data_IF_187264820280
#
_entry.id   IF_187264820280
#
_cell.length_a   1.000
_cell.length_b   1.000
_cell.length_c   1.000
_cell.angle_alpha   90.00
_cell.angle_beta   90.00
_cell.angle_gamma   90.00
#
_symmetry.space_group_name_H-M   'P 1'
#
loop_
_entity.id
_entity.type
_entity.pdbx_description
1 polymer ?
#
# COMPACT_ATOMS: atom_id res chain seq x y z
N UNK A 1 -3.03 28.15 4.15
CA UNK A 1 -2.03 28.17 3.72
C UNK A 1 -2.03 27.35 2.86
N UNK A 2 -1.28 27.43 1.73
CA UNK A 2 -1.24 26.18 0.69
C UNK A 2 0.66 26.09 1.08
N UNK A 3 1.30 25.19 1.55
CA UNK A 3 2.70 25.08 1.64
C UNK A 3 3.03 25.01 -0.27
N UNK A 4 3.56 25.43 -0.73
CA UNK A 4 4.30 24.81 -2.16
C UNK A 4 4.73 23.80 -2.49
N UNK A 5 4.79 23.14 -1.69
CA UNK A 5 5.64 21.53 -1.42
C UNK A 5 4.77 20.76 -2.57
N UNK A 6 5.18 19.94 -3.05
CA UNK A 6 5.10 19.10 -3.81
C UNK A 6 5.44 17.78 -3.98
N UNK A 7 4.65 16.58 -3.64
CA UNK A 7 4.87 15.21 -3.42
C UNK A 7 4.76 13.90 -4.36
N UNK A 8 5.47 12.86 -5.14
CA UNK A 8 5.35 12.35 -5.93
C UNK A 8 4.24 11.24 -5.12
N UNK A 9 3.39 10.50 -6.04
CA UNK A 9 2.94 9.74 -5.34
C UNK A 9 2.40 8.01 -6.14
N UNK A 10 2.95 7.63 -5.88
CA UNK A 10 2.91 5.62 -6.51
C UNK A 10 1.72 5.10 -6.07
N UNK A 11 1.00 5.37 -6.89
CA UNK A 11 -0.71 4.35 -6.43
C UNK A 11 -0.37 3.16 -7.22
N UNK A 12 -0.83 2.08 -6.80
CA UNK A 12 -0.49 0.45 -7.33
C UNK A 12 -2.03 0.05 -6.66
N UNK A 13 -2.91 -0.60 -8.31
CA UNK A 13 -4.26 -0.85 -7.93
C UNK A 13 -4.20 -2.74 -8.42
N UNK A 14 -4.53 -3.18 -7.23
CA UNK A 14 -5.46 -4.58 -7.44
C UNK A 14 -6.59 -4.80 -7.68
N UNK A 15 -7.15 -5.13 -9.11
CA UNK A 15 -8.61 -5.35 -9.65
C UNK A 15 -8.79 -6.38 -9.13
N UNK A 16 -8.21 -7.63 -9.17
CA UNK A 16 -8.51 -8.62 -9.17
C UNK A 16 -9.11 -9.72 -8.18
N UNK A 17 -9.91 -8.72 -6.85
CA UNK A 17 -10.33 -9.11 -5.88
C UNK A 17 -11.49 -8.82 -5.83
N UNK A 18 -12.89 -9.97 -5.14
CA UNK A 18 -13.92 -9.31 -5.30
C UNK A 18 -14.26 -8.46 -3.75
N UNK A 19 -15.54 -7.65 -3.56
CA UNK A 19 -15.38 -7.11 -2.25
C UNK A 19 -15.79 -8.54 -0.96
N UNK A 20 -16.92 -9.22 -1.65
CA UNK A 20 -16.94 -10.37 -0.70
C UNK A 20 -16.31 -11.90 -1.24
N UNK A 21 -15.63 -12.33 -0.80
CA UNK A 21 -14.55 -13.67 -1.03
C UNK A 21 -13.10 -13.27 -1.32
N UNK A 22 -12.26 -14.23 -2.15
CA UNK A 22 -11.28 -14.07 -2.50
C UNK A 22 -10.52 -13.63 -3.85
N UNK A 23 -9.30 -13.57 -4.13
CA UNK A 23 -9.33 -13.03 -5.51
C UNK A 23 -9.30 -14.21 -6.13
N UNK A 24 -9.46 -13.50 -7.22
CA UNK A 24 -10.08 -14.97 -8.63
C UNK A 24 -8.95 -15.61 -8.76
N UNK A 25 -7.73 -14.99 -8.47
CA UNK A 25 -6.34 -16.09 -8.49
C UNK A 25 -5.21 -15.73 -7.93
N UNK A 26 -5.31 -16.91 -6.82
CA UNK A 26 -4.08 -16.48 -5.96
C UNK A 26 -2.46 -15.78 -6.29
N UNK A 27 -2.18 -16.70 -7.77
CA UNK A 27 -1.25 -16.07 -8.18
C UNK A 27 -0.85 -14.96 -8.48
N UNK A 28 -2.07 -14.00 -9.27
CA UNK A 28 -2.11 -12.84 -9.41
C UNK A 28 -2.18 -11.71 -8.31
N UNK A 29 -2.62 -12.66 -7.10
CA UNK A 29 -2.15 -11.65 -5.71
C UNK A 29 -0.45 -11.46 -5.58
N UNK A 30 -0.32 -12.86 -5.67
CA UNK A 30 1.18 -13.00 -5.39
C UNK A 30 2.30 -12.26 -5.93
N UNK A 31 2.00 -12.30 -7.55
CA UNK A 31 2.51 -10.96 -8.51
C UNK A 31 2.66 -9.61 -8.01
N UNK A 32 1.03 -9.34 -7.84
CA UNK A 32 0.80 -7.74 -7.54
C UNK A 32 1.96 -7.64 -6.36
N UNK A 33 1.65 -8.19 -5.11
CA UNK A 33 2.56 -8.15 -3.89
C UNK A 33 3.94 -8.19 -4.15
N UNK A 34 4.64 -8.86 -5.09
CA UNK A 34 6.31 -8.34 -5.61
C UNK A 34 6.47 -7.47 -6.59
N UNK A 35 5.31 -6.51 -7.16
CA UNK A 35 5.26 -4.80 -7.84
C UNK A 35 5.65 -4.53 -6.74
N UNK A 36 4.65 -4.62 -5.68
CA UNK A 36 4.67 -3.59 -4.43
C UNK A 36 6.05 -3.58 -4.07
N UNK A 37 6.98 -4.70 -3.30
CA UNK A 37 7.80 -4.77 -3.09
C UNK A 37 9.23 -4.89 -3.57
N UNK A 38 9.17 -4.84 -5.07
CA UNK A 38 10.00 -3.91 -6.00
C UNK A 38 10.24 -2.78 -5.83
N UNK A 39 8.54 -2.01 -5.81
CA UNK A 39 9.08 -0.69 -6.10
C UNK A 39 9.55 -0.11 -5.04
N UNK A 40 10.29 -0.92 -3.85
CA UNK A 40 10.43 0.31 -2.59
C UNK A 40 9.25 0.57 -1.70
N UNK A 41 7.66 0.12 -2.11
CA UNK A 41 7.03 0.80 -1.11
C UNK A 41 6.94 0.60 -0.02
N UNK A 42 7.58 -0.63 0.75
CA UNK A 42 7.13 -0.93 1.94
C UNK A 42 9.01 -0.62 3.01
N UNK A 43 10.02 -0.20 2.18
CA UNK A 43 10.93 0.03 3.09
C UNK A 43 11.08 1.27 3.56
N UNK A 44 10.69 1.83 3.59
CA UNK A 44 10.85 3.58 4.68
C UNK A 44 9.73 3.77 5.24
N UNK A 45 10.06 3.72 6.79
CA UNK A 45 9.50 3.65 7.76
C UNK A 45 9.19 4.79 8.35
N UNK A 46 9.57 6.08 7.86
CA UNK A 46 9.48 7.53 7.74
C UNK A 46 8.14 7.88 6.70
N UNK A 47 8.10 7.11 5.47
CA UNK A 47 7.34 7.11 4.80
C UNK A 47 6.30 5.81 4.53
N UNK A 48 5.47 5.43 5.65
CA UNK A 48 4.51 4.46 5.80
C UNK A 48 3.64 4.32 4.36
N UNK A 49 3.25 3.18 3.66
CA UNK A 49 2.68 2.85 2.46
C UNK A 49 1.05 2.94 2.93
N UNK A 50 0.14 3.78 2.93
CA UNK A 50 -1.04 3.80 3.13
C UNK A 50 -1.88 1.97 1.84
N UNK A 51 -2.44 1.34 2.69
CA UNK A 51 -3.48 0.07 2.22
C UNK A 51 -4.62 0.11 2.74
N UNK A 52 -6.02 0.21 1.59
CA UNK A 52 -6.73 0.09 1.98
C UNK A 52 -7.70 -0.83 1.22
N UNK A 53 -9.31 -0.79 1.18
CA UNK A 53 -9.99 -1.28 0.24
C UNK A 53 -11.48 -0.58 0.31
N UNK A 54 -12.44 -1.23 0.56
CA UNK A 54 -13.92 -0.23 0.36
C UNK A 54 -13.96 -0.04 1.82
N UNK A 55 -13.84 -1.13 2.59
CA UNK A 55 -13.50 -0.81 4.42
C UNK A 55 -13.02 -0.85 5.32
N UNK A 56 -11.73 -0.64 4.44
CA UNK A 56 -10.59 -0.56 5.06
C UNK A 56 -9.90 -1.71 6.30
N UNK A 57 -10.77 -2.77 6.21
CA UNK A 57 -10.59 -4.08 7.15
C UNK A 57 -10.32 -5.41 6.46
N UNK A 58 -10.99 -5.79 5.63
CA UNK A 58 -11.00 -6.89 5.36
C UNK A 58 -9.83 -7.21 3.60
N UNK A 59 -9.89 -7.06 2.85
CA UNK A 59 -9.00 -7.15 1.76
C UNK A 59 -7.59 -6.62 2.23
N UNK A 60 -7.35 -5.30 3.11
CA UNK A 60 -6.30 -4.75 3.07
C UNK A 60 -5.44 -5.64 4.67
N UNK A 61 -6.14 -6.25 5.21
CA UNK A 61 -5.66 -6.68 6.13
C UNK A 61 -5.13 -8.52 5.84
N UNK A 62 -5.76 -8.96 5.17
CA UNK A 62 -5.48 -10.22 4.19
C UNK A 62 -3.79 -9.49 3.41
N UNK A 63 -4.37 -8.50 2.71
CA UNK A 63 -2.78 -8.23 1.81
C UNK A 63 -1.97 -8.19 3.06
N UNK A 64 -2.14 -7.13 3.98
CA UNK A 64 -0.86 -7.58 4.97
C UNK A 64 -0.57 -8.75 5.99
N UNK A 65 -1.11 -9.03 6.08
CA UNK A 65 -1.18 -10.73 6.44
C UNK A 65 -0.06 -11.24 5.79
N UNK A 66 -0.90 -11.68 4.24
CA UNK A 66 -0.28 -12.33 3.39
C UNK A 66 1.54 -12.07 3.13
N UNK A 67 1.75 -10.84 2.86
CA UNK A 67 2.84 -9.97 3.26
C UNK A 67 4.20 -10.67 3.97
N UNK A 68 2.98 -10.34 5.68
CA UNK A 68 4.20 -10.64 6.83
C UNK A 68 4.28 -12.15 6.86
N UNK A 69 3.63 -13.51 6.25
CA UNK A 69 3.77 -14.40 6.47
C UNK A 69 4.81 -14.92 5.30
N UNK A 70 4.68 -14.64 4.48
CA UNK A 70 5.96 -14.70 3.08
C UNK A 70 6.85 -13.96 3.81
N UNK A 71 6.95 -12.65 4.26
CA UNK A 71 8.42 -12.01 4.71
C UNK A 71 8.85 -13.00 6.22
N UNK A 72 8.07 -13.58 7.23
CA UNK A 72 8.37 -14.35 8.35
C UNK A 72 8.91 -15.92 7.83
N UNK A 73 8.37 -16.37 7.09
CA UNK A 73 8.74 -17.77 6.32
C UNK A 73 10.33 -17.67 5.79
N UNK A 74 10.51 -16.30 5.03
CA UNK A 74 12.03 -15.99 4.63
C UNK A 74 12.60 -15.66 5.53
N UNK A 75 12.73 -15.64 6.29
CA UNK A 75 13.61 -15.24 8.05
C UNK A 75 13.70 -16.13 8.66
N UNK A 76 15.45 -16.16 9.28
CA UNK A 76 15.42 -17.24 10.44
C UNK A 76 14.77 -16.86 11.92
N UNK A 77 14.41 -15.32 11.91
CA UNK A 77 14.07 -15.02 12.94
C UNK A 77 12.88 -13.70 13.12
N UNK A 78 11.86 -13.36 13.84
CA UNK A 78 11.12 -12.98 14.09
C UNK A 78 11.11 -11.44 14.10
N UNK A 79 10.75 -10.54 12.79
CA UNK A 79 10.93 -9.03 13.15
C UNK A 79 9.50 -8.27 13.37
N UNK A 80 9.00 -7.48 13.89
CA UNK A 80 8.12 -6.82 14.43
C UNK A 80 8.06 -5.68 13.06
N UNK A 81 6.65 -5.08 12.25
CA UNK A 81 6.24 -4.80 11.14
C UNK A 81 5.45 -3.86 11.45
N UNK A 82 5.21 -2.62 11.09
CA UNK A 82 4.14 -1.26 11.54
C UNK A 82 3.16 -1.49 10.20
N UNK A 83 2.23 -1.54 10.03
CA UNK A 83 1.35 -0.95 8.91
C UNK A 83 0.52 -0.11 9.69
N UNK A 84 0.23 0.92 8.67
CA UNK A 84 -0.79 1.50 8.96
C UNK A 84 -2.26 1.21 7.72
N UNK A 85 -3.26 0.64 8.48
CA UNK A 85 -4.37 0.52 7.88
C UNK A 85 -5.57 1.60 7.73
N UNK A 86 -5.58 2.14 6.95
CA UNK A 86 -6.85 3.53 6.14
C UNK A 86 -7.94 2.81 6.92
N UNK A 87 -8.80 3.31 8.33
CA UNK A 87 -9.99 3.71 8.43
C UNK A 87 -10.93 4.85 8.12
N UNK A 88 -11.19 4.59 7.10
CA UNK A 88 -12.56 5.58 6.36
C UNK A 88 -12.83 7.30 6.38
N UNK A 89 -12.58 8.15 5.71
CA UNK A 89 -13.39 8.93 5.78
C UNK A 89 -13.70 9.24 4.01
N UNK A 90 -15.03 9.28 3.64
CA UNK A 90 -15.50 9.13 3.02
C UNK A 90 -15.15 10.31 1.53
N UNK A 91 -14.39 9.37 0.70
CA UNK A 91 -14.79 10.21 -1.25
C UNK A 91 -15.69 9.36 -1.81
N UNK A 92 -16.50 10.86 -2.53
CA UNK A 92 -17.91 10.45 -2.89
C UNK A 92 -18.20 9.45 -4.15
N UNK A 93 -19.18 8.16 -3.71
CA UNK A 93 -20.36 7.59 -4.91
C UNK A 93 -18.95 6.87 -6.07
N UNK A 94 -19.12 5.73 -6.43
CA UNK A 94 -18.61 5.01 -7.32
C UNK A 94 -17.14 4.73 -7.28
N UNK A 95 -16.73 3.79 -6.68
CA UNK A 95 -15.24 3.24 -7.01
C UNK A 95 -14.97 1.77 -7.14
N UNK A 96 -14.67 1.02 -8.56
CA UNK A 96 -14.90 -0.24 -7.74
C UNK A 96 -13.49 -0.69 -6.60
N UNK A 97 -13.66 -1.50 -5.84
CA UNK A 97 -13.14 -1.26 -4.83
C UNK A 97 -11.29 -1.93 -4.86
N UNK A 98 -10.74 -1.02 -4.57
CA UNK A 98 -9.09 -1.40 -5.18
C UNK A 98 -8.40 -1.05 -3.77
N UNK A 99 -7.68 -2.44 -3.87
CA UNK A 99 -6.48 -1.57 -2.92
C UNK A 99 -5.05 -0.77 -3.61
N UNK A 100 -5.94 0.05 -2.75
CA UNK A 100 -4.62 1.45 -3.45
C UNK A 100 -3.63 1.06 -2.35
N UNK A 101 -2.27 1.29 -2.87
CA UNK A 101 -1.00 1.82 -2.07
C UNK A 101 -1.01 3.21 -2.18
N UNK A 102 -1.08 4.22 -1.20
CA UNK A 102 -0.42 5.44 -1.17
C UNK A 102 0.37 5.50 -1.12
N UNK A 103 1.48 5.81 -1.87
CA UNK A 103 2.80 6.35 -0.83
C UNK A 103 3.07 7.72 -1.60
N UNK A 104 3.36 8.78 -0.76
CA UNK A 104 4.02 10.12 -1.19
C UNK A 104 5.84 9.82 -1.35
N UNK A 105 6.05 9.99 -2.14
CA UNK A 105 7.45 9.91 -2.67
C UNK A 105 7.93 11.60 -2.36
N UNK A 106 8.44 12.40 -0.93
CA UNK A 106 9.07 13.56 -0.98
C UNK A 106 10.79 13.07 -1.77
N UNK A 107 11.07 13.70 -2.58
CA UNK A 107 12.32 14.18 -2.41
C UNK A 107 12.31 15.72 -2.44
N UNK A 108 13.00 16.58 -1.31
CA UNK A 108 13.10 17.61 -1.11
C UNK A 108 13.66 18.39 -2.39
N UNK A 109 12.48 18.69 -3.42
CA UNK A 109 14.19 19.66 -4.52
C UNK A 109 14.67 21.03 -3.81
N UNK A 110 16.00 20.76 -3.51
CA UNK A 110 16.77 21.59 -3.22
C UNK A 110 16.71 22.47 -4.33
N UNK A 111 16.09 23.42 -4.54
CA UNK A 111 16.03 25.13 -4.94
C UNK A 111 17.05 25.38 -4.67
N UNK A 112 18.45 25.24 -5.36
CA UNK A 112 19.89 25.75 -5.46
C UNK A 112 19.37 27.33 -5.51
N UNK A 113 20.33 28.53 -5.50
CA UNK A 113 20.37 30.18 -4.99
C UNK A 113 20.78 30.12 -6.14
N UNK A 114 20.33 31.17 -7.25
CA UNK A 114 20.98 32.25 -7.68
C UNK A 114 19.99 33.21 -8.18
#
# INVERSE_FOLDING_TARGET
MLTGEQHDVLHLHFTNWPDFGVPFSPSSLLDFLWTVRNSGALDDPKRPAVIHCSAGVGRSGAFVLIDLALHLVSLPEASVFTFHIWEGKPLGNHMPAVVTLFMVCGQPKSHDSS
#
